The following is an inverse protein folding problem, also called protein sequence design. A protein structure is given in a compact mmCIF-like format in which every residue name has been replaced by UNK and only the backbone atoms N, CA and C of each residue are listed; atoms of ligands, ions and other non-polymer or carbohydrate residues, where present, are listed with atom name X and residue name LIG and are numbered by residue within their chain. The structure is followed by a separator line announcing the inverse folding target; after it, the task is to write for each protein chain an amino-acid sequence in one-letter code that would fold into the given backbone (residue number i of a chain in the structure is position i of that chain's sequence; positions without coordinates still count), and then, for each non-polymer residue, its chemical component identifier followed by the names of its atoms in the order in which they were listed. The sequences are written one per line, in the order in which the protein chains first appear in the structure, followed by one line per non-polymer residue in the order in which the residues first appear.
data_IF_411999514519
#
_entry.id   IF_411999514519
#
_cell.length_a   1.000
_cell.length_b   1.000
_cell.length_c   1.000
_cell.angle_alpha   90.00
_cell.angle_beta   90.00
_cell.angle_gamma   90.00
#
_symmetry.space_group_name_H-M   'P 1'
#
loop_
_entity.id
_entity.type
_entity.pdbx_description
1 polymer ?
#
# COMPACT_ATOMS: atom_id res chain seq x y z
N UNK A 1 -13.22 6.50 30.49
CA UNK A 1 -12.72 7.81 30.24
C UNK A 1 -12.60 7.87 32.19
N UNK A 2 -11.47 8.41 32.02
CA UNK A 2 -10.63 8.13 33.68
C UNK A 2 -10.87 9.86 34.41
N UNK A 3 -11.51 9.99 35.37
CA UNK A 3 -11.47 11.11 36.01
C UNK A 3 -11.14 10.97 37.46
N UNK A 4 -10.72 12.40 38.14
CA UNK A 4 -10.28 12.48 39.32
C UNK A 4 -10.77 13.66 40.15
N UNK A 5 -11.15 13.80 41.32
CA UNK A 5 -11.91 14.33 42.43
C UNK A 5 -10.79 15.76 42.80
N UNK A 6 -11.22 16.80 41.88
CA UNK A 6 -10.43 18.16 42.56
C UNK A 6 -10.49 18.63 44.09
N UNK A 7 -9.85 19.33 44.38
CA UNK A 7 -9.66 19.73 45.71
C UNK A 7 -11.36 20.73 45.90
N UNK A 8 -11.61 20.96 44.92
CA UNK A 8 -12.64 21.91 44.94
C UNK A 8 -14.13 21.42 45.03
N UNK A 9 -13.95 19.72 44.86
CA UNK A 9 -15.15 18.84 44.81
C UNK A 9 -15.55 18.73 43.11
N UNK A 10 -15.25 19.74 42.15
CA UNK A 10 -15.26 19.39 40.77
C UNK A 10 -14.66 17.65 40.24
N UNK A 11 -15.69 17.19 39.37
CA UNK A 11 -14.52 15.99 38.89
C UNK A 11 -14.03 16.32 37.38
N UNK A 12 -12.85 16.23 37.59
CA UNK A 12 -11.69 16.60 36.54
C UNK A 12 -11.30 15.25 35.63
N UNK A 13 -11.16 15.87 34.06
CA UNK A 13 -10.81 14.65 33.27
C UNK A 13 -9.27 14.45 33.61
N UNK A 14 -8.87 12.97 33.81
CA UNK A 14 -7.55 12.70 34.13
C UNK A 14 -6.86 11.58 33.03
N UNK A 15 -5.52 11.87 32.84
CA UNK A 15 -4.58 10.39 32.05
C UNK A 15 -4.15 9.55 32.84
N UNK A 16 -3.79 8.46 33.15
CA UNK A 16 -3.00 7.57 33.75
C UNK A 16 -2.31 7.17 32.26
N UNK A 17 -0.81 6.82 32.83
CA UNK A 17 -0.08 6.26 31.82
C UNK A 17 -0.42 4.83 32.10
N UNK A 18 0.25 4.25 31.26
CA UNK A 18 -0.11 2.55 31.06
C UNK A 18 1.06 1.96 31.61
N UNK A 19 0.98 0.43 32.30
CA UNK A 19 1.65 -0.02 33.04
C UNK A 19 2.53 -0.18 32.46
N UNK A 20 4.40 0.17 33.04
CA UNK A 20 5.23 -0.24 32.84
C UNK A 20 5.68 -1.37 31.80
N UNK A 21 4.96 -2.16 32.72
CA UNK A 21 5.40 -3.89 32.44
C UNK A 21 4.95 -4.06 31.22
N UNK A 22 3.73 -2.89 30.80
CA UNK A 22 3.03 -2.72 29.09
C UNK A 22 4.09 -2.27 28.29
N UNK A 23 5.03 -1.48 28.61
CA UNK A 23 5.79 -0.59 27.69
C UNK A 23 6.89 -1.84 26.86
N UNK A 24 6.78 -1.51 25.28
CA UNK A 24 7.83 -1.90 24.77
C UNK A 24 9.22 -1.25 24.95
N UNK A 25 9.72 -1.76 25.48
CA UNK A 25 11.28 -1.58 26.13
C UNK A 25 11.99 -1.38 24.76
N UNK A 26 11.76 -1.86 23.56
CA UNK A 26 12.59 -1.67 22.12
C UNK A 26 12.37 -0.33 21.64
N UNK A 27 10.83 0.33 22.05
CA UNK A 27 10.56 1.67 21.23
C UNK A 27 11.31 2.80 22.00
N UNK A 28 12.33 2.89 22.55
CA UNK A 28 12.95 3.81 23.08
C UNK A 28 13.41 4.46 22.30
N UNK A 29 14.20 4.03 20.94
CA UNK A 29 14.34 4.82 20.01
C UNK A 29 13.29 4.88 19.18
N UNK A 30 13.51 6.71 19.43
CA UNK A 30 12.30 6.79 18.23
C UNK A 30 12.02 6.35 16.84
N UNK A 31 11.01 7.23 16.10
CA UNK A 31 11.46 6.97 14.68
C UNK A 31 12.87 6.89 13.79
N UNK A 32 13.47 6.46 13.62
CA UNK A 32 14.99 6.41 12.95
C UNK A 32 14.78 6.41 11.42
N UNK A 33 15.43 7.57 10.63
CA UNK A 33 14.93 8.01 9.51
C UNK A 33 15.62 6.97 8.73
N UNK A 34 14.97 6.69 6.90
CA UNK A 34 16.29 5.67 6.35
C UNK A 34 17.13 6.54 5.96
N UNK A 35 17.77 5.80 5.47
CA UNK A 35 19.29 6.37 4.87
C UNK A 35 18.95 6.67 3.27
N UNK A 36 20.04 8.12 2.79
CA UNK A 36 19.84 8.51 1.69
C UNK A 36 20.09 7.26 1.05
N UNK A 37 21.19 6.36 1.11
CA UNK A 37 21.70 5.56 0.80
C UNK A 37 21.03 4.63 0.25
N UNK A 38 19.73 4.22 0.88
CA UNK A 38 19.26 2.88 1.32
C UNK A 38 18.00 3.47 -0.05
N UNK A 39 17.57 5.15 -0.36
CA UNK A 39 16.99 5.68 -1.38
C UNK A 39 17.37 5.43 -2.55
N UNK A 40 18.69 5.69 -2.60
CA UNK A 40 19.72 5.55 -4.12
C UNK A 40 19.30 3.88 -4.36
N UNK A 41 20.07 3.28 -3.86
CA UNK A 41 20.01 1.96 -3.91
C UNK A 41 18.32 1.13 -4.44
N UNK A 42 17.60 1.27 -3.67
CA UNK A 42 16.01 1.07 -3.92
C UNK A 42 15.93 2.26 -5.44
N UNK A 43 16.18 3.38 -5.87
CA UNK A 43 15.93 4.02 -7.16
C UNK A 43 16.49 2.97 -8.14
N UNK A 44 17.91 3.00 -8.19
CA UNK A 44 19.06 1.71 -9.06
C UNK A 44 17.90 0.51 -9.90
N UNK A 45 17.78 -0.25 -8.04
CA UNK A 45 17.14 -1.21 -8.39
C UNK A 45 15.69 -1.35 -9.24
N UNK A 46 14.61 -0.69 -8.32
CA UNK A 46 13.35 -0.80 -9.19
C UNK A 46 12.99 0.53 -10.22
N UNK A 47 13.98 1.40 -10.25
CA UNK A 47 13.64 2.50 -11.37
C UNK A 47 13.04 3.88 -10.16
N UNK A 48 12.41 5.15 -10.77
CA UNK A 48 11.94 5.97 -9.99
C UNK A 48 10.36 6.02 -10.19
N UNK A 49 9.66 4.99 -9.73
CA UNK A 49 8.41 4.38 -9.80
C UNK A 49 7.48 4.58 -8.44
N UNK A 50 6.41 4.87 -8.17
CA UNK A 50 6.06 4.00 -7.38
C UNK A 50 5.25 2.69 -7.16
N UNK A 51 5.87 1.96 -6.57
CA UNK A 51 6.11 0.38 -6.46
C UNK A 51 3.76 -0.17 -6.57
N UNK A 52 3.32 0.60 -6.06
CA UNK A 52 1.97 0.29 -6.25
C UNK A 52 1.22 0.78 -7.22
N UNK A 53 1.03 1.96 -7.55
CA UNK A 53 1.14 2.53 -9.24
C UNK A 53 1.12 1.96 -10.41
N UNK A 54 3.00 1.45 -10.10
CA UNK A 54 3.33 0.80 -11.03
C UNK A 54 3.91 2.20 -12.18
N UNK A 55 4.28 3.49 -11.96
CA UNK A 55 4.74 4.51 -12.83
C UNK A 55 5.34 5.01 -12.23
N UNK A 56 5.99 5.75 -13.07
CA UNK A 56 7.07 7.06 -13.16
C UNK A 56 6.54 7.73 -12.41
N UNK A 57 7.77 8.50 -10.95
CA UNK A 57 7.20 8.88 -10.32
C UNK A 57 8.68 10.14 -9.80
N UNK A 58 8.62 11.58 -9.62
CA UNK A 58 9.70 11.90 -9.44
C UNK A 58 10.47 11.56 -7.69
N UNK A 59 11.56 11.61 -7.69
CA UNK A 59 12.42 10.59 -7.10
C UNK A 59 12.26 11.21 -5.87
N UNK A 60 11.77 12.23 -5.34
CA UNK A 60 11.67 13.47 -4.44
C UNK A 60 10.32 13.30 -3.40
N UNK A 61 9.47 12.52 -4.44
CA UNK A 61 7.89 12.32 -3.77
C UNK A 61 8.08 11.24 -3.47
N UNK A 62 8.81 10.09 -3.83
CA UNK A 62 8.65 8.58 -3.40
C UNK A 62 9.28 8.54 -1.92
N UNK A 63 8.95 7.53 -1.18
CA UNK A 63 9.10 7.52 0.29
C UNK A 63 9.34 6.24 0.42
N UNK A 64 10.24 5.75 1.33
CA UNK A 64 10.96 4.20 1.50
C UNK A 64 9.68 3.81 2.60
N UNK A 65 9.25 2.54 1.95
CA UNK A 65 8.57 1.84 3.07
C UNK A 65 9.04 0.51 3.11
N UNK A 66 8.40 -0.35 3.74
CA UNK A 66 8.22 -1.57 4.28
C UNK A 66 7.86 -2.15 3.37
N UNK A 67 7.87 -3.73 2.85
CA UNK A 67 6.75 -4.57 1.45
C UNK A 67 6.11 -5.20 2.75
N UNK A 68 6.14 -5.77 4.19
CA UNK A 68 5.45 -6.32 5.20
C UNK A 68 5.39 -5.15 5.86
N UNK A 69 4.76 -4.61 6.99
CA UNK A 69 4.67 -3.61 8.41
C UNK A 69 5.29 -4.62 8.91
N UNK A 70 6.01 -3.75 9.44
CA UNK A 70 7.32 -4.13 10.73
C UNK A 70 6.38 -4.66 11.83
N UNK A 71 5.12 -4.05 12.41
CA UNK A 71 4.62 -4.97 13.33
C UNK A 71 3.38 -6.41 13.03
N UNK A 72 3.93 -6.83 11.58
CA UNK A 72 3.43 -8.15 10.95
C UNK A 72 4.54 -8.81 11.03
N UNK A 73 5.86 -8.63 10.45
CA UNK A 73 7.33 -9.46 9.95
C UNK A 73 7.76 -9.59 11.79
N UNK A 74 7.45 -8.58 12.61
CA UNK A 74 8.45 -8.86 14.49
C UNK A 74 9.72 -8.59 14.17
N UNK A 75 10.12 -8.18 15.30
CA UNK A 75 11.47 -7.98 16.00
C UNK A 75 12.76 -9.04 15.63
N UNK A 76 12.56 -10.39 14.26
CA UNK A 76 13.26 -11.12 14.15
C UNK A 76 14.39 -10.61 13.09
N UNK A 77 14.00 -9.51 12.64
CA UNK A 77 14.95 -8.63 12.34
C UNK A 77 15.62 -7.36 12.62
N UNK A 78 16.42 -7.72 13.92
CA UNK A 78 16.88 -6.32 14.98
C UNK A 78 17.11 -4.89 13.74
N UNK A 79 16.59 -3.71 14.25
CA UNK A 79 16.45 -2.60 13.69
C UNK A 79 17.19 -2.66 12.03
N UNK A 80 16.23 -2.65 11.14
CA UNK A 80 16.24 -2.39 10.07
C UNK A 80 16.86 -3.60 8.99
N UNK A 81 16.18 -4.47 8.13
CA UNK A 81 16.59 -5.10 7.71
C UNK A 81 17.67 -4.91 6.66
N UNK A 82 19.08 -5.44 6.41
CA UNK A 82 19.98 -5.39 5.78
C UNK A 82 19.81 -5.47 4.04
N UNK A 83 18.17 -6.15 4.27
CA UNK A 83 17.96 -6.92 2.99
C UNK A 83 17.26 -5.73 2.18
N UNK A 84 17.90 -5.39 0.76
CA UNK A 84 17.03 -4.19 0.12
C UNK A 84 15.40 -4.74 -0.33
N UNK A 85 15.54 -6.25 -0.15
CA UNK A 85 13.84 -6.66 -0.69
C UNK A 85 13.14 -6.34 0.20
N UNK A 86 13.15 -6.42 1.48
CA UNK A 86 12.14 -5.83 2.62
C UNK A 86 11.55 -4.64 2.01
N UNK A 87 12.05 -3.92 1.35
CA UNK A 87 11.35 -2.29 1.38
C UNK A 87 11.06 -1.90 -0.63
N UNK A 88 10.39 -0.67 -0.13
CA UNK A 88 9.56 -0.66 -1.76
C UNK A 88 9.67 1.23 -1.79
N UNK A 89 9.41 1.15 -2.91
CA UNK A 89 9.18 2.86 -3.01
C UNK A 89 8.06 3.07 -3.58
N UNK A 90 7.15 4.13 -2.61
CA UNK A 90 5.68 4.58 -2.93
C UNK A 90 5.99 6.14 -2.65
N UNK A 91 5.17 6.87 -3.95
CA UNK A 91 4.47 7.68 -3.24
C UNK A 91 3.37 8.11 -2.26
N UNK A 92 3.38 9.29 -1.47
CA UNK A 92 2.68 9.59 -0.53
C UNK A 92 1.37 9.15 -0.21
N UNK A 93 0.77 9.40 -1.88
CA UNK A 93 -1.18 8.61 -1.49
C UNK A 93 -0.55 6.98 -1.14
N UNK A 94 0.02 6.36 -2.02
CA UNK A 94 0.06 5.12 -1.99
C UNK A 94 0.16 4.30 -0.75
N UNK A 95 1.42 5.00 0.34
CA UNK A 95 1.98 4.90 0.75
C UNK A 95 0.82 4.63 2.23
N UNK A 96 0.11 6.09 1.79
CA UNK A 96 -1.18 6.11 2.88
C UNK A 96 -2.23 5.48 2.93
N UNK A 97 -2.24 5.12 1.65
CA UNK A 97 -3.58 3.82 1.27
C UNK A 97 -3.10 2.41 1.58
N UNK A 98 -1.80 1.85 1.66
CA UNK A 98 -1.14 1.03 1.86
C UNK A 98 -1.18 0.92 3.84
N UNK A 99 -0.73 1.70 4.41
CA UNK A 99 -0.91 2.07 5.51
C UNK A 99 -2.26 1.62 6.19
N UNK A 100 -3.43 2.88 5.96
CA UNK A 100 -4.61 2.61 6.46
C UNK A 100 -5.07 0.69 5.98
N UNK A 101 -4.98 0.28 4.80
CA UNK A 101 -5.58 -0.92 4.60
C UNK A 101 -4.69 -2.21 5.01
N UNK A 102 -3.69 -2.18 5.57
CA UNK A 102 -2.97 -2.51 6.48
C UNK A 102 -3.51 -2.73 7.95
N UNK A 103 -3.49 -1.55 8.49
CA UNK A 103 -3.96 -1.59 9.75
C UNK A 103 -5.53 -2.03 10.18
N UNK A 104 -5.58 -2.03 9.19
CA UNK A 104 -7.98 -2.68 9.24
C UNK A 104 -7.70 -3.80 8.54
N UNK A 105 -6.41 -4.58 8.52
CA UNK A 105 -6.51 -5.72 7.84
C UNK A 105 -6.85 -6.91 9.09
N UNK A 106 -7.26 -8.12 8.57
CA UNK A 106 -7.46 -9.04 9.59
C UNK A 106 -6.41 -9.48 10.16
N UNK A 107 -4.81 -9.73 9.15
CA UNK A 107 -3.94 -10.15 9.42
C UNK A 107 -2.75 -9.46 10.05
N UNK A 108 -3.56 -7.88 10.67
CA UNK A 108 -3.04 -6.94 11.73
C UNK A 108 -2.95 -7.76 13.00
N UNK A 109 -4.07 -9.09 13.19
CA UNK A 109 -4.21 -9.56 14.58
C UNK A 109 -3.48 -11.13 14.57
N UNK A 110 -3.15 -10.98 13.14
CA UNK A 110 -2.66 -13.34 12.60
C UNK A 110 -1.51 -13.07 13.10
N UNK A 111 -0.89 -11.94 12.87
CA UNK A 111 0.15 -11.49 12.30
C UNK A 111 1.47 -12.83 11.33
N UNK A 112 0.54 -13.15 10.20
CA UNK A 112 1.47 -14.22 8.99
C UNK A 112 1.58 -13.44 8.21
N UNK A 113 3.03 -13.53 8.36
CA UNK A 113 3.75 -12.87 7.09
C UNK A 113 3.66 -13.80 5.99
N UNK A 114 2.97 -15.08 5.65
CA UNK A 114 2.90 -15.65 4.54
C UNK A 114 1.99 -14.80 3.69
N UNK A 115 1.20 -14.44 4.53
CA UNK A 115 -0.21 -13.68 3.74
C UNK A 115 0.22 -12.34 3.35
N UNK A 116 1.11 -11.88 4.01
CA UNK A 116 1.65 -10.83 3.30
C UNK A 116 2.22 -10.60 2.40
N UNK A 117 3.33 -12.34 2.17
CA UNK A 117 3.82 -11.89 0.41
C UNK A 117 2.95 -11.89 -0.64
N UNK A 118 1.99 -12.83 -0.65
CA UNK A 118 0.89 -12.66 -2.04
C UNK A 118 -0.21 -11.31 -1.75
N UNK A 119 0.13 -10.57 -0.98
CA UNK A 119 -0.68 -9.47 -0.82
C UNK A 119 -0.49 -8.59 -1.40
N UNK A 120 -1.18 -7.41 -2.53
CA UNK A 120 -0.83 -6.52 -3.11
C UNK A 120 -0.23 -5.08 -2.58
N UNK A 121 -0.64 -4.69 -1.23
CA UNK A 121 -0.04 -4.03 -1.07
C UNK A 121 1.62 -4.50 -0.09
N UNK A 122 2.13 -5.16 -0.16
CA UNK A 122 3.50 -5.92 -0.27
C UNK A 122 3.88 -5.87 -1.31
N UNK A 123 3.62 -6.86 -2.68
CA UNK A 123 4.05 -7.77 -3.78
C UNK A 123 3.19 -7.32 -4.80
N UNK A 124 2.65 -6.06 -5.07
CA UNK A 124 1.60 -5.83 -6.57
C UNK A 124 2.17 -6.52 -7.43
N UNK A 125 3.01 -6.77 -7.66
CA UNK A 125 3.56 -7.44 -8.89
C UNK A 125 2.96 -9.06 -9.37
N UNK A 126 2.51 -9.67 -8.10
CA UNK A 126 2.66 -11.15 -7.87
C UNK A 126 1.24 -11.59 -7.09
N UNK A 127 0.89 -10.59 -6.51
CA UNK A 127 -0.31 -10.88 -6.03
C UNK A 127 -1.57 -11.59 -5.84
N UNK A 128 -2.29 -12.16 -4.95
CA UNK A 128 -3.31 -12.98 -5.41
C UNK A 128 -4.71 -12.01 -4.54
N UNK A 129 -4.22 -11.42 -3.22
CA UNK A 129 -5.36 -11.39 -2.66
C UNK A 129 -5.06 -9.60 -2.56
N UNK A 130 -5.84 -8.26 -1.90
CA UNK A 130 -5.78 -7.32 -1.44
C UNK A 130 -6.41 -7.52 0.54
N UNK A 131 -5.32 -7.37 1.51
CA UNK A 131 -5.48 -7.45 2.67
C UNK A 131 -6.77 -8.70 2.78
N UNK A 132 -6.02 -10.00 2.64
CA UNK A 132 -7.04 -11.34 2.96
C UNK A 132 -7.88 -11.13 2.41
N UNK A 133 -8.50 -10.36 1.29
CA UNK A 133 -9.79 -9.94 0.74
C UNK A 133 -9.31 -10.84 -0.84
N UNK A 134 -10.45 -11.60 -1.39
CA UNK A 134 -10.45 -11.99 -2.79
C UNK A 134 -10.72 -10.48 -4.00
N UNK A 135 -9.53 -10.22 -4.02
CA UNK A 135 -9.48 -8.70 -4.89
C UNK A 135 -8.50 -8.59 -5.60
N UNK A 136 -8.63 -8.41 -7.10
CA UNK A 136 -7.70 -7.90 -8.03
C UNK A 136 -7.81 -6.59 -8.68
N UNK A 137 -7.14 -5.70 -8.37
CA UNK A 137 -6.94 -4.28 -9.16
C UNK A 137 -5.62 -4.17 -9.91
N UNK A 138 -6.25 -3.53 -11.16
CA UNK A 138 -5.28 -2.89 -11.85
C UNK A 138 -5.56 -1.36 -11.74
N UNK A 139 -4.44 -0.73 -11.55
CA UNK A 139 -4.39 0.84 -11.69
C UNK A 139 -4.00 1.29 -13.12
N UNK A 140 -4.67 2.05 -13.35
CA UNK A 140 -4.06 2.67 -14.99
C UNK A 140 -3.97 4.27 -14.54
N UNK A 141 -3.13 4.45 -15.24
CA UNK A 141 -2.46 5.80 -14.91
C UNK A 141 -2.20 6.76 -16.38
N UNK A 142 -2.93 7.59 -16.79
CA UNK A 142 -2.66 7.50 -18.31
C UNK A 142 -1.82 9.78 -17.57
N UNK A 143 -0.53 9.30 -18.54
CA UNK A 143 -0.05 10.95 -18.14
C UNK A 143 0.58 11.18 -19.02
N UNK A 144 1.06 12.97 -18.91
CA UNK A 144 1.37 13.73 -20.43
C UNK A 144 0.69 13.35 -21.64
N UNK A 145 0.83 12.98 -22.64
CA UNK A 145 0.31 12.57 -23.78
C UNK A 145 -0.39 11.35 -24.02
N UNK A 146 -0.59 10.71 -22.48
CA UNK A 146 -1.51 9.90 -23.04
C UNK A 146 -3.06 10.55 -22.39
N UNK A 147 -2.82 11.09 -21.85
CA UNK A 147 -4.16 11.95 -21.36
C UNK A 147 -5.63 12.00 -22.66
N UNK A 148 -4.71 12.25 -23.79
CA UNK A 148 -5.65 12.32 -25.04
C UNK A 148 -6.40 10.68 -25.23
N UNK A 149 -5.89 9.90 -24.90
CA UNK A 149 -6.30 8.43 -24.40
C UNK A 149 -7.13 7.68 -23.91
N UNK A 150 -7.43 8.93 -22.61
CA UNK A 150 -8.06 8.35 -21.69
C UNK A 150 -9.54 9.50 -21.80
N UNK A 151 -9.46 10.65 -22.17
CA UNK A 151 -10.24 10.94 -23.11
C UNK A 151 -10.99 10.78 -24.00
N UNK A 152 -10.42 9.93 -25.21
CA UNK A 152 -10.92 8.84 -25.96
C UNK A 152 -11.83 8.01 -25.56
N UNK A 153 -11.10 7.09 -24.28
CA UNK A 153 -12.14 5.95 -23.69
C UNK A 153 -12.86 6.58 -22.89
N UNK A 154 -13.52 7.89 -21.94
CA UNK A 154 -13.91 8.61 -21.90
C UNK A 154 -15.53 8.75 -23.09
N UNK A 155 -15.34 9.27 -23.51
CA UNK A 155 -16.11 9.75 -24.80
C UNK A 155 -17.06 8.38 -25.27
N UNK A 156 -15.84 7.08 -25.71
CA UNK A 156 -16.41 5.89 -26.35
C UNK A 156 -17.36 5.30 -25.26
N UNK A 157 -16.52 5.05 -23.52
CA UNK A 157 -18.02 4.71 -22.86
C UNK A 157 -19.11 5.26 -22.76
N UNK A 158 -19.06 6.64 -22.92
CA UNK A 158 -20.34 7.57 -22.92
C UNK A 158 -21.25 7.64 -23.55
N UNK A 159 -20.67 7.01 -25.11
CA UNK A 159 -21.89 6.76 -26.08
C UNK A 159 -22.72 5.57 -25.95
N UNK A 160 -21.76 4.36 -24.94
CA UNK A 160 -22.63 3.31 -24.82
C UNK A 160 -23.59 3.27 -23.52
N UNK A 161 -23.20 4.23 -22.67
CA UNK A 161 -23.83 4.89 -21.46
C UNK A 161 -23.21 4.30 -20.51
N UNK A 162 -21.67 4.08 -20.63
CA UNK A 162 -20.78 3.20 -19.35
C UNK A 162 -20.06 3.99 -18.51
N UNK A 163 -19.17 3.62 -17.47
CA UNK A 163 -18.49 4.14 -17.09
C UNK A 163 -17.54 3.25 -17.98
N UNK A 164 -16.00 4.17 -17.74
CA UNK A 164 -14.89 3.84 -18.19
C UNK A 164 -14.09 2.88 -17.63
N UNK A 165 -14.04 2.37 -16.65
CA UNK A 165 -13.70 1.32 -16.17
C UNK A 165 -14.63 -0.02 -16.39
N UNK A 166 -15.68 0.05 -16.58
CA UNK A 166 -16.57 -1.05 -17.06
C UNK A 166 -15.92 -1.27 -18.85
N UNK A 167 -16.10 -0.19 -19.56
CA UNK A 167 -15.88 0.02 -20.64
C UNK A 167 -14.32 -1.21 -20.87
N UNK A 168 -13.44 -0.72 -20.22
CA UNK A 168 -12.06 -1.71 -20.76
C UNK A 168 -12.40 -2.59 -19.77
N UNK A 169 -12.75 -2.81 -18.85
CA UNK A 169 -13.49 -4.16 -18.70
C UNK A 169 -14.30 -5.23 -20.16
N UNK A 170 -14.43 -4.70 -20.21
CA UNK A 170 -15.50 -5.06 -21.51
C UNK A 170 -14.82 -5.17 -22.69
N UNK A 171 -13.76 -4.33 -22.89
CA UNK A 171 -13.01 -4.69 -24.21
C UNK A 171 -11.74 -5.78 -23.70
N UNK A 172 -11.35 -5.84 -22.96
CA UNK A 172 -10.64 -6.91 -22.04
C UNK A 172 -11.46 -8.26 -22.54
N UNK A 173 -12.57 -8.82 -21.66
CA UNK A 173 -13.66 -9.86 -21.86
C UNK A 173 -13.60 -10.52 -23.56
N UNK A 174 -13.68 -8.98 -24.16
CA UNK A 174 -13.98 -9.46 -25.49
C UNK A 174 -12.91 -9.89 -26.02
N UNK A 175 -11.53 -9.43 -25.74
CA UNK A 175 -10.06 -9.74 -26.57
C UNK A 175 -9.85 -11.20 -26.09
N UNK A 176 -9.80 -11.82 -24.41
CA UNK A 176 -9.90 -12.80 -24.02
C UNK A 176 -10.98 -14.17 -24.74
N UNK A 177 -12.27 -14.00 -24.69
CA UNK A 177 -13.20 -14.24 -26.02
C UNK A 177 -12.83 -14.68 -27.09
N UNK A 178 -12.32 -14.05 -28.01
CA UNK A 178 -11.78 -13.71 -29.31
C UNK A 178 -10.24 -14.89 -29.37
N UNK A 179 -9.27 -14.79 -28.32
CA UNK A 179 -8.07 -15.78 -28.08
C UNK A 179 -8.76 -16.98 -27.96
N UNK A 180 -9.68 -17.28 -27.07
CA UNK A 180 -10.18 -18.29 -26.86
C UNK A 180 -10.76 -19.09 -27.53
N UNK A 181 -10.96 -18.35 -29.00
CA UNK A 181 -12.01 -19.09 -29.38
C UNK A 181 -11.43 -18.94 -31.13
N UNK A 182 -10.45 -19.75 -31.48
CA UNK A 182 -9.50 -19.68 -32.53
C UNK A 182 -9.72 -19.68 -34.36
N UNK A 183 -11.16 -20.56 -34.12
CA UNK A 183 -12.00 -20.16 -35.49
C UNK A 183 -12.30 -19.27 -36.14
N UNK A 184 -11.51 -17.93 -36.54
CA UNK A 184 -11.87 -16.91 -37.13
C UNK A 184 -10.46 -16.98 -38.52
N UNK A 185 -10.21 -18.02 -39.12
CA UNK A 185 -9.60 -17.34 -40.45
C UNK A 185 -10.00 -18.87 -41.34
#
# INVERSE_FOLDING_TARGET
MFRVTGTDGRKIAAYRFGLPSEVRTTRLSGRTAFSSNLKKVLVEKYGSRCNIYLEPFPVQELQIDHRIPFEIAGENKGNFSEDITDYMLLCASANRAKSWSCENCPNWRVRDTSACKSCYWAHPESYTHIAMRDIRRLDLLWFGEETAQYDLLVEEATKIQKKAPEYVKNVLRNHFKQKNNPRKI
#
